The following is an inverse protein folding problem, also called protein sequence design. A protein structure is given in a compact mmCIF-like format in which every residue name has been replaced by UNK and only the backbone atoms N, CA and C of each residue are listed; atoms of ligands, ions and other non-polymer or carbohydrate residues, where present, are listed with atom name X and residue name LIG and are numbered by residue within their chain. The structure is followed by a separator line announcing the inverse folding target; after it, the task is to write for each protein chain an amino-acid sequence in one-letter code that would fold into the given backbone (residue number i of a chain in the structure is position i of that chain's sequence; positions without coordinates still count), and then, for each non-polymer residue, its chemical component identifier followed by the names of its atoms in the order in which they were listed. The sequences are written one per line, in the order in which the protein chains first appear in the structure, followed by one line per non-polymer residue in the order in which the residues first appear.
data_IF_168832807184
#
_entry.id   IF_168832807184
#
_cell.length_a   1.000
_cell.length_b   1.000
_cell.length_c   1.000
_cell.angle_alpha   90.00
_cell.angle_beta   90.00
_cell.angle_gamma   90.00
#
_symmetry.space_group_name_H-M   'P 1'
#
loop_
_entity.id
_entity.type
_entity.pdbx_description
1 polymer ?
#
# COMPACT_ATOMS: atom_id res chain seq x y z
N UNK A 1 28.79 21.02 -11.15
CA UNK A 1 27.50 21.23 -11.45
C UNK A 1 26.89 19.91 -12.12
N UNK A 2 26.05 19.23 -11.33
CA UNK A 2 25.76 17.58 -11.47
C UNK A 2 24.86 17.29 -12.59
N UNK A 3 25.62 16.17 -13.47
CA UNK A 3 25.22 16.03 -14.84
C UNK A 3 23.94 15.11 -14.64
N UNK A 4 22.74 15.10 -15.58
CA UNK A 4 21.74 14.18 -15.26
C UNK A 4 21.74 12.71 -16.02
N UNK A 5 21.85 11.93 -15.33
CA UNK A 5 22.53 10.56 -15.49
C UNK A 5 21.14 9.70 -16.33
N UNK A 6 20.16 9.70 -16.13
CA UNK A 6 18.61 9.29 -16.30
C UNK A 6 17.57 9.66 -17.36
N UNK A 7 18.21 8.92 -18.70
CA UNK A 7 16.63 9.29 -19.54
C UNK A 7 15.68 8.27 -19.99
N UNK A 8 14.41 8.75 -20.45
CA UNK A 8 13.44 8.02 -20.96
C UNK A 8 13.73 7.52 -22.21
N UNK A 9 13.73 6.15 -22.54
CA UNK A 9 13.87 5.65 -23.93
C UNK A 9 12.77 6.16 -24.74
N UNK A 10 11.53 6.47 -24.41
CA UNK A 10 10.76 6.93 -25.21
C UNK A 10 10.81 8.19 -25.80
N UNK A 11 10.93 9.29 -24.73
CA UNK A 11 10.72 10.59 -25.21
C UNK A 11 12.05 11.61 -24.75
N UNK A 12 13.21 10.43 -24.72
CA UNK A 12 14.48 11.18 -24.40
C UNK A 12 14.46 12.11 -23.21
N UNK A 13 14.07 12.52 -22.99
CA UNK A 13 13.65 13.41 -21.86
C UNK A 13 14.85 13.21 -20.59
N UNK A 14 15.26 13.98 -20.28
CA UNK A 14 16.78 13.95 -19.28
C UNK A 14 16.38 13.76 -17.81
N UNK A 15 16.73 13.69 -16.71
CA UNK A 15 16.43 13.81 -15.09
C UNK A 15 17.78 13.39 -14.61
N UNK A 16 17.99 14.16 -13.42
CA UNK A 16 19.03 14.21 -13.05
C UNK A 16 18.65 12.92 -11.46
N UNK A 17 18.17 12.41 -11.19
CA UNK A 17 17.26 11.26 -10.09
C UNK A 17 16.49 10.77 -11.06
N UNK A 18 16.70 8.96 -10.65
CA UNK A 18 16.72 7.93 -11.63
C UNK A 18 14.72 7.87 -10.83
N UNK A 19 14.12 8.23 -9.74
CA UNK A 19 13.45 8.30 -9.54
C UNK A 19 12.13 9.89 -10.50
N UNK A 20 13.03 10.57 -10.62
CA UNK A 20 12.01 11.26 -11.56
C UNK A 20 11.59 11.20 -12.97
N UNK A 21 12.62 10.25 -13.48
CA UNK A 21 12.43 9.28 -14.74
C UNK A 21 11.70 8.23 -14.75
N UNK A 22 11.22 7.77 -13.35
CA UNK A 22 10.33 6.62 -13.11
C UNK A 22 8.97 7.29 -13.19
N UNK A 23 9.06 8.19 -12.20
CA UNK A 23 7.50 8.91 -11.60
C UNK A 23 7.15 9.44 -13.27
N UNK A 24 7.58 9.87 -13.89
CA UNK A 24 7.65 10.26 -15.79
C UNK A 24 7.43 9.13 -16.46
N UNK A 25 7.54 7.79 -16.27
CA UNK A 25 7.43 7.11 -17.25
C UNK A 25 6.04 6.13 -16.82
N UNK A 26 5.63 6.56 -15.49
CA UNK A 26 4.62 5.96 -15.19
C UNK A 26 3.60 7.05 -15.59
N UNK A 27 3.61 8.33 -14.72
CA UNK A 27 2.50 9.28 -15.28
C UNK A 27 2.48 9.55 -16.92
N UNK A 28 3.29 9.60 -17.53
CA UNK A 28 3.50 9.75 -19.30
C UNK A 28 3.32 8.75 -19.93
N UNK A 29 3.95 7.72 -19.21
CA UNK A 29 4.07 6.52 -20.39
C UNK A 29 3.14 5.43 -19.81
N UNK A 30 2.91 5.17 -18.68
CA UNK A 30 2.03 4.02 -18.43
C UNK A 30 2.80 2.67 -18.38
N UNK A 31 4.16 3.28 -17.77
CA UNK A 31 5.23 1.95 -17.37
C UNK A 31 5.38 1.91 -18.62
N UNK A 32 5.13 2.07 -19.72
CA UNK A 32 6.02 1.15 -20.79
C UNK A 32 7.11 1.98 -21.81
N UNK A 33 7.67 2.70 -20.61
CA UNK A 33 8.96 3.35 -21.06
C UNK A 33 10.10 2.75 -20.74
N UNK A 34 11.23 2.33 -20.97
CA UNK A 34 12.36 1.89 -20.67
C UNK A 34 13.12 3.30 -19.90
N UNK A 35 14.07 3.45 -18.65
CA UNK A 35 14.39 4.37 -18.17
C UNK A 35 16.17 4.16 -18.41
N UNK A 36 16.68 4.46 -19.19
CA UNK A 36 18.38 4.28 -19.85
C UNK A 36 19.35 5.56 -18.55
N UNK A 37 20.11 4.60 -18.22
CA UNK A 37 21.24 5.18 -17.42
C UNK A 37 22.40 5.65 -18.42
N UNK A 38 22.73 7.09 -18.34
CA UNK A 38 23.63 6.98 -19.07
C UNK A 38 25.33 7.41 -18.81
N UNK A 39 26.16 6.61 -18.70
CA UNK A 39 27.29 6.20 -17.76
C UNK A 39 28.59 7.03 -18.62
N UNK A 40 28.04 7.63 -19.88
CA UNK A 40 28.88 8.12 -21.03
C UNK A 40 30.01 9.72 -20.60
N UNK A 41 30.34 9.91 -19.30
CA UNK A 41 30.51 11.06 -18.64
C UNK A 41 31.64 11.00 -17.54
N UNK A 42 31.41 9.64 -17.14
CA UNK A 42 33.27 9.24 -15.96
C UNK A 42 34.43 9.58 -17.05
N UNK A 43 34.67 10.50 -17.12
CA UNK A 43 36.07 10.97 -17.59
C UNK A 43 36.62 11.65 -16.78
N UNK A 44 37.09 11.41 -15.34
CA UNK A 44 37.32 12.53 -14.31
C UNK A 44 37.36 11.50 -12.88
N UNK A 45 38.28 10.39 -12.52
CA UNK A 45 38.99 9.94 -11.29
C UNK A 45 40.56 9.82 -11.57
N UNK A 46 41.61 10.99 -10.65
CA UNK A 46 42.90 10.31 -11.33
C UNK A 46 43.08 8.84 -10.20
N UNK A 47 44.34 8.80 -10.94
CA UNK A 47 44.53 7.00 -10.68
C UNK A 47 45.66 7.37 -9.18
N UNK A 48 45.23 6.31 -8.23
CA UNK A 48 46.44 5.58 -7.73
C UNK A 48 46.42 3.71 -7.02
N UNK A 49 47.06 3.58 -8.11
CA UNK A 49 47.35 2.05 -7.70
C UNK A 49 48.35 2.01 -6.25
N UNK A 50 47.80 1.10 -5.27
CA UNK A 50 48.80 -0.12 -4.89
C UNK A 50 48.16 -0.98 -3.82
N UNK A 51 48.33 -2.13 -3.98
CA UNK A 51 48.83 -3.66 -2.98
C UNK A 51 48.77 -3.24 -1.67
N UNK A 52 47.84 -4.08 -0.89
CA UNK A 52 48.45 -4.75 0.56
C UNK A 52 47.51 -5.86 0.82
N UNK A 53 47.68 -7.11 0.84
CA UNK A 53 47.15 -8.17 1.42
C UNK A 53 47.08 -7.91 2.89
N UNK A 54 46.43 -8.19 4.03
CA UNK A 54 46.57 -8.73 4.92
C UNK A 54 44.82 -9.51 5.61
N UNK A 55 45.40 -10.70 6.15
CA UNK A 55 44.67 -11.55 7.07
C UNK A 55 44.53 -10.88 8.70
N UNK A 56 43.63 -10.51 9.00
CA UNK A 56 42.95 -10.90 10.76
C UNK A 56 42.07 -10.62 11.40
N UNK A 57 41.38 -11.04 11.55
CA UNK A 57 40.67 -10.94 13.47
C UNK A 57 40.02 -9.57 13.47
N UNK A 58 38.96 -9.84 14.16
CA UNK A 58 38.19 -9.20 15.16
C UNK A 58 38.45 -7.86 15.83
N UNK A 59 38.03 -7.05 15.73
CA UNK A 59 37.37 -5.62 16.99
C UNK A 59 36.63 -5.29 16.66
N UNK A 60 35.79 -4.89 17.06
CA UNK A 60 34.68 -3.88 17.60
C UNK A 60 35.34 -2.83 18.27
N UNK A 61 35.61 -1.66 17.84
CA UNK A 61 36.21 -0.34 18.67
C UNK A 61 34.80 -0.04 19.32
N UNK A 62 34.89 0.73 20.48
CA UNK A 62 33.86 1.12 21.70
C UNK A 62 33.32 2.86 20.80
N UNK A 63 31.83 2.82 20.66
CA UNK A 63 31.45 4.42 20.48
C UNK A 63 32.08 5.36 21.34
N UNK A 64 32.87 6.05 20.75
CA UNK A 64 33.03 7.46 21.16
C UNK A 64 33.26 8.49 19.96
N UNK A 65 31.95 9.22 19.66
CA UNK A 65 31.90 10.99 19.20
C UNK A 65 30.95 11.45 18.69
N UNK A 66 29.83 11.84 19.12
CA UNK A 66 29.16 12.58 18.63
C UNK A 66 29.94 14.13 18.42
N UNK A 67 29.97 14.99 17.37
CA UNK A 67 28.68 14.86 16.30
C UNK A 67 29.15 15.92 15.39
N UNK A 68 28.62 16.18 13.83
CA UNK A 68 27.29 17.10 13.41
C UNK A 68 26.89 16.53 13.44
N UNK A 69 25.19 16.68 13.64
CA UNK A 69 24.37 16.45 12.41
C UNK A 69 24.30 17.14 11.17
N UNK A 70 24.39 16.51 10.20
CA UNK A 70 24.07 17.16 8.71
C UNK A 70 22.92 16.16 7.43
N UNK A 71 22.14 16.87 7.69
CA UNK A 71 20.66 16.59 6.82
C UNK A 71 20.06 15.23 6.98
N UNK A 72 18.73 15.29 7.63
CA UNK A 72 17.72 14.14 7.64
C UNK A 72 17.46 13.52 6.44
N UNK A 73 18.32 12.32 6.13
CA UNK A 73 18.42 10.97 5.36
C UNK A 73 17.10 10.93 6.01
N UNK A 74 15.70 11.00 5.25
CA UNK A 74 14.39 10.39 5.70
C UNK A 74 14.30 9.35 6.33
N UNK A 75 14.00 9.10 7.42
CA UNK A 75 14.02 7.62 8.21
C UNK A 75 12.73 6.89 7.11
N UNK A 76 11.57 7.79 6.65
CA UNK A 76 10.95 7.01 5.59
C UNK A 76 11.54 6.52 4.19
N UNK A 77 12.47 7.12 3.94
CA UNK A 77 13.05 6.53 2.49
C UNK A 77 13.74 5.88 3.05
N UNK A 78 14.20 5.05 3.83
CA UNK A 78 15.19 4.04 3.91
C UNK A 78 14.31 2.80 4.16
N UNK A 79 13.43 3.22 5.25
CA UNK A 79 12.31 2.13 5.09
C UNK A 79 11.49 1.33 3.58
N UNK A 80 11.56 2.56 2.88
CA UNK A 80 10.84 2.35 1.35
C UNK A 80 11.99 1.68 1.13
N UNK A 81 13.51 1.75 0.85
CA UNK A 81 14.19 0.94 0.17
C UNK A 81 14.50 -0.05 0.69
N UNK A 82 14.22 -0.56 2.23
CA UNK A 82 14.41 -1.83 2.42
C UNK A 82 13.11 -2.97 2.47
N UNK A 83 11.78 -1.96 2.26
CA UNK A 83 10.68 -2.54 1.10
C UNK A 83 10.22 -2.95 0.19
N UNK A 84 11.39 -1.98 -0.39
CA UNK A 84 11.48 -2.15 -2.40
C UNK A 84 12.44 -3.74 -2.60
N UNK A 85 13.55 -3.16 -1.82
CA UNK A 85 14.69 -4.76 -2.03
C UNK A 85 13.99 -6.06 -1.42
N UNK A 86 12.86 -5.73 -0.78
CA UNK A 86 12.04 -7.22 0.01
C UNK A 86 10.87 -7.42 -1.31
N UNK A 87 10.27 -6.08 -1.80
CA UNK A 87 9.62 -6.57 -2.87
C UNK A 87 9.62 -6.93 -4.44
N UNK A 88 10.97 -6.54 -4.64
CA UNK A 88 11.97 -7.34 -5.97
C UNK A 88 12.14 -8.56 -6.05
N UNK A 89 12.08 -9.53 -4.81
CA UNK A 89 12.42 -10.53 -4.43
C UNK A 89 10.89 -11.51 -4.34
N UNK A 90 9.61 -10.42 -4.04
CA UNK A 90 8.21 -11.11 -4.47
C UNK A 90 8.10 -12.27 -5.82
N UNK A 91 7.82 -13.63 -5.62
CA UNK A 91 6.88 -14.06 -6.56
C UNK A 91 5.79 -13.05 -7.15
N UNK A 92 5.74 -12.70 -8.45
CA UNK A 92 4.98 -12.19 -9.29
C UNK A 92 3.64 -13.24 -8.98
N UNK A 93 3.34 -14.07 -9.06
CA UNK A 93 1.96 -14.33 -8.56
C UNK A 93 1.46 -13.93 -7.22
N UNK A 94 2.04 -13.68 -6.49
CA UNK A 94 2.07 -12.95 -4.80
C UNK A 94 1.66 -11.93 -5.14
N UNK A 95 2.34 -10.85 -6.02
CA UNK A 95 1.86 -9.71 -6.46
C UNK A 95 0.99 -9.23 -6.90
N UNK A 96 0.45 -10.26 -7.73
CA UNK A 96 -0.75 -10.37 -8.80
C UNK A 96 -1.58 -10.40 -7.66
N UNK A 97 -1.90 -11.30 -7.09
CA UNK A 97 -3.15 -11.73 -5.82
C UNK A 97 -3.17 -10.25 -4.86
N UNK A 98 -1.90 -10.08 -4.51
CA UNK A 98 -2.42 -8.87 -3.53
C UNK A 98 -3.15 -7.65 -3.67
N UNK A 99 -2.22 -7.33 -5.72
CA UNK A 99 -2.98 -6.47 -6.40
C UNK A 99 -4.70 -6.64 -6.57
N UNK A 100 -5.01 -7.92 -6.76
CA UNK A 100 -6.47 -8.11 -6.64
C UNK A 100 -7.24 -7.88 -5.31
N UNK A 101 -6.56 -8.16 -4.59
CA UNK A 101 -6.84 -7.76 -3.42
C UNK A 101 -6.95 -6.56 -2.70
N UNK A 102 -5.98 -5.10 -2.94
CA UNK A 102 -5.57 -4.00 -2.78
C UNK A 102 -7.41 -3.15 -2.78
N UNK A 103 -8.52 -3.51 -4.00
CA UNK A 103 -9.29 -2.76 -3.77
C UNK A 103 -10.23 -3.23 -2.89
N UNK A 104 -10.86 -4.56 -2.73
CA UNK A 104 -11.74 -4.71 -1.72
C UNK A 104 -11.09 -4.46 -0.09
N UNK A 105 -9.81 -4.75 0.27
CA UNK A 105 -8.68 -3.89 1.43
C UNK A 105 -9.55 -2.68 1.52
N UNK A 106 -9.33 -1.45 0.46
CA UNK A 106 -9.45 -0.13 0.85
C UNK A 106 -10.98 0.02 0.67
N UNK A 107 -11.92 -0.66 0.27
CA UNK A 107 -13.00 -0.58 0.68
C UNK A 107 -13.69 -0.70 2.17
N UNK A 108 -12.98 -2.01 2.72
CA UNK A 108 -13.05 -1.94 4.15
C UNK A 108 -12.33 -1.49 5.06
N UNK A 109 -11.54 -1.12 4.33
CA UNK A 109 -10.45 0.05 5.21
C UNK A 109 -11.42 1.71 5.70
N UNK A 110 -12.34 1.79 4.55
CA UNK A 110 -13.13 3.16 4.54
C UNK A 110 -14.35 3.35 5.73
N UNK A 111 -14.75 1.64 4.98
CA UNK A 111 -16.31 1.32 5.85
C UNK A 111 -15.99 1.11 7.45
N UNK A 112 -14.73 0.81 8.07
CA UNK A 112 -14.23 0.95 9.41
C UNK A 112 -13.74 2.71 9.56
N UNK A 113 -13.76 3.42 8.96
CA UNK A 113 -13.51 4.91 9.35
C UNK A 113 -14.03 5.81 10.77
N UNK A 114 -15.30 4.85 11.33
CA UNK A 114 -15.56 5.28 12.50
C UNK A 114 -14.78 4.72 13.67
N UNK A 115 -13.71 3.40 13.61
CA UNK A 115 -12.55 2.69 14.31
C UNK A 115 -11.67 3.57 15.14
N UNK A 116 -11.26 3.42 16.23
CA UNK A 116 -9.55 3.80 16.60
C UNK A 116 -8.76 2.79 15.64
N UNK A 117 -7.80 4.15 15.86
CA UNK A 117 -6.61 3.01 14.90
C UNK A 117 -6.78 1.80 15.25
N UNK A 118 -6.41 1.40 16.04
CA UNK A 118 -5.92 -0.05 16.88
C UNK A 118 -6.94 -1.07 16.57
N UNK A 119 -8.25 -0.86 16.90
CA UNK A 119 -9.33 -1.40 16.76
C UNK A 119 -9.31 -1.73 14.96
N UNK A 120 -9.06 -0.53 14.26
CA UNK A 120 -9.09 -0.69 12.46
C UNK A 120 -7.77 -1.61 12.34
N UNK A 121 -6.79 -1.63 12.64
CA UNK A 121 -5.32 -2.38 12.53
C UNK A 121 -5.79 -4.05 12.52
N UNK A 122 -6.67 -4.12 13.92
CA UNK A 122 -7.08 -5.35 14.16
C UNK A 122 -8.25 -5.83 13.11
N UNK A 123 -9.69 -5.14 13.01
CA UNK A 123 -9.60 -5.74 11.97
C UNK A 123 -9.92 -6.08 10.71
N UNK A 124 -8.81 -5.15 10.12
CA UNK A 124 -8.18 -5.31 8.82
C UNK A 124 -7.18 -6.46 8.75
N UNK A 125 -6.85 -6.48 9.87
CA UNK A 125 -5.66 -7.93 10.11
C UNK A 125 -6.38 -9.33 10.00
N UNK A 126 -7.40 -9.21 10.67
CA UNK A 126 -8.53 -10.40 10.73
C UNK A 126 -8.85 -11.02 9.59
N UNK A 127 -9.45 -9.74 8.91
CA UNK A 127 -9.79 -10.10 7.29
C UNK A 127 -8.63 -10.38 6.13
N UNK A 128 -8.06 -10.01 6.11
CA UNK A 128 -7.13 -10.10 5.64
C UNK A 128 -6.38 -11.99 5.85
N UNK A 129 -6.20 -11.89 7.21
CA UNK A 129 -5.29 -13.18 7.23
C UNK A 129 -7.21 -14.46 7.19
N UNK A 130 -8.10 -14.19 7.69
CA UNK A 130 -9.43 -15.02 7.26
C UNK A 130 -9.38 -15.33 5.82
N UNK A 131 -9.25 -14.34 4.90
CA UNK A 131 -9.40 -13.98 3.28
C UNK A 131 -8.05 -15.29 3.23
N UNK A 132 -7.20 -15.10 3.47
CA UNK A 132 -5.54 -15.93 2.84
C UNK A 132 -5.74 -17.04 3.49
N UNK A 133 -6.69 -17.49 4.43
CA UNK A 133 -7.28 -19.17 4.44
C UNK A 133 -8.33 -19.64 3.76
N UNK A 134 -8.98 -18.98 2.68
CA UNK A 134 -10.02 -19.41 1.97
C UNK A 134 -9.72 -19.78 0.94
N UNK A 135 -10.36 -20.17 -0.05
CA UNK A 135 -10.08 -21.13 -1.11
C UNK A 135 -9.80 -20.38 -2.07
N UNK A 136 -10.58 -18.39 -1.75
CA UNK A 136 -10.57 -17.49 -3.22
C UNK A 136 -10.19 -15.95 -2.12
N UNK A 137 -9.13 -16.39 -1.61
CA UNK A 137 -8.88 -14.62 -1.06
C UNK A 137 -9.59 -13.73 -1.49
N UNK A 138 -9.22 -13.44 -2.74
CA UNK A 138 -9.88 -12.21 -3.61
C UNK A 138 -11.24 -12.48 -3.40
N UNK A 139 -11.85 -12.89 -3.58
CA UNK A 139 -13.64 -13.42 -3.33
C UNK A 139 -13.98 -13.49 -2.09
N UNK A 140 -13.25 -14.21 -1.31
CA UNK A 140 -13.38 -13.52 0.68
C UNK A 140 -13.01 -12.57 0.99
N UNK A 141 -12.01 -11.72 0.84
CA UNK A 141 -11.94 -10.00 1.37
C UNK A 141 -13.34 -9.28 1.08
N UNK A 142 -13.68 -9.76 -0.60
CA UNK A 142 -14.65 -8.48 -1.18
C UNK A 142 -15.87 -8.87 -0.06
N UNK A 143 -16.19 -10.53 -0.13
CA UNK A 143 -17.34 -10.29 0.86
C UNK A 143 -17.59 -10.28 2.20
N UNK A 144 -16.29 -9.89 3.13
CA UNK A 144 -16.40 -9.52 3.99
C UNK A 144 -16.35 -7.91 3.97
N UNK A 145 -15.67 -7.27 2.73
CA UNK A 145 -16.01 -6.00 2.59
C UNK A 145 -17.56 -5.08 2.76
N UNK A 146 -17.88 -6.07 1.71
CA UNK A 146 -19.69 -5.60 1.81
C UNK A 146 -20.25 -6.28 2.74
N UNK A 147 -19.70 -7.21 3.45
CA UNK A 147 -20.48 -7.28 5.39
C UNK A 147 -20.61 -5.93 5.71
N UNK A 148 -19.25 -5.64 6.19
CA UNK A 148 -18.82 -4.11 6.84
C UNK A 148 -19.55 -3.03 6.68
N UNK A 149 -19.89 -2.91 4.59
CA UNK A 149 -20.46 -2.04 4.13
C UNK A 149 -21.84 -1.94 4.59
N UNK A 150 -22.18 -3.10 4.25
CA UNK A 150 -23.98 -3.10 4.64
C UNK A 150 -24.26 -3.26 6.18
N UNK A 151 -23.35 -3.15 6.80
CA UNK A 151 -24.04 -3.32 8.67
C UNK A 151 -23.90 -1.52 8.89
N UNK A 152 -22.60 -1.38 8.37
CA UNK A 152 -22.63 0.47 8.22
C UNK A 152 -23.71 1.00 7.70
N UNK A 153 -24.02 0.71 6.60
CA UNK A 153 -25.10 1.23 5.74
C UNK A 153 -26.69 0.84 6.59
N UNK A 154 -26.65 -0.30 6.88
CA UNK A 154 -27.95 -0.40 8.04
C UNK A 154 -27.88 0.28 9.53
N UNK A 155 -26.96 0.64 10.06
CA UNK A 155 -26.71 1.26 11.10
C UNK A 155 -27.36 3.06 10.80
N UNK A 156 -26.74 3.65 9.66
CA UNK A 156 -27.03 4.79 9.41
C UNK A 156 -28.28 4.94 8.66
N UNK A 157 -29.21 3.84 8.27
CA UNK A 157 -30.44 4.00 7.41
C UNK A 157 -31.13 4.14 9.32
N UNK A 158 -31.25 3.02 10.54
CA UNK A 158 -31.43 2.49 11.60
C UNK A 158 -31.49 3.77 12.47
N UNK A 159 -30.77 4.48 12.28
CA UNK A 159 -30.04 6.27 13.14
C UNK A 159 -31.23 7.15 12.37
N UNK A 160 -31.06 7.25 11.36
CA UNK A 160 -32.04 8.44 10.71
C UNK A 160 -33.87 7.67 10.74
N UNK A 161 -33.84 6.74 10.94
CA UNK A 161 -35.47 6.45 10.99
C UNK A 161 -36.08 6.37 12.59
N UNK A 162 -35.29 6.19 13.60
CA UNK A 162 -35.00 6.00 14.79
C UNK A 162 -35.42 7.76 15.24
N UNK A 163 -34.47 8.64 14.77
CA UNK A 163 -34.87 10.29 14.93
C UNK A 163 -36.09 10.44 14.25
N UNK A 164 -36.49 10.05 12.98
CA UNK A 164 -37.51 10.28 12.68
C UNK A 164 -38.98 9.75 13.13
N UNK A 165 -39.16 8.45 14.31
CA UNK A 165 -39.96 8.42 14.37
C UNK A 165 -40.20 8.35 16.03
N UNK A 166 -38.84 8.81 16.99
CA UNK A 166 -38.70 8.76 18.25
C UNK A 166 -38.74 7.21 18.58
N UNK A 167 -38.29 6.49 17.88
CA UNK A 167 -38.19 4.75 18.48
C UNK A 167 -36.60 5.10 18.87
N UNK A 168 -36.18 3.49 19.54
CA UNK A 168 -35.32 2.90 20.27
C UNK A 168 -34.11 2.88 18.17
N UNK A 169 -32.95 2.66 18.46
CA UNK A 169 -32.48 1.94 17.37
C UNK A 169 -32.25 1.03 16.83
N UNK A 170 -32.63 -0.57 17.93
CA UNK A 170 -32.61 -1.45 17.56
C UNK A 170 -34.29 -1.65 17.21
N UNK A 171 -35.23 -0.99 17.58
CA UNK A 171 -35.99 -1.13 16.85
C UNK A 171 -36.64 -0.31 15.69
N UNK A 172 -35.77 0.79 15.39
CA UNK A 172 -35.51 1.42 13.67
C UNK A 172 -35.27 0.28 13.08
N UNK A 173 -33.74 -0.73 13.35
CA UNK A 173 -32.92 -1.27 12.89
C UNK A 173 -34.00 -2.94 12.67
N UNK A 174 -34.84 -3.24 13.45
CA UNK A 174 -35.88 -4.35 13.29
C UNK A 174 -36.86 -4.11 12.14
N UNK A 175 -37.46 -2.48 12.46
CA UNK A 175 -38.13 -2.18 11.19
C UNK A 175 -37.67 -2.12 9.24
N UNK A 176 -36.07 -1.50 9.41
CA UNK A 176 -35.62 -1.55 7.92
C UNK A 176 -35.50 -2.98 8.16
N UNK A 177 -34.78 -4.00 8.32
CA UNK A 177 -34.74 -5.35 8.47
C UNK A 177 -35.99 -5.71 7.91
N UNK A 178 -37.20 -5.77 7.99
CA UNK A 178 -38.46 -6.08 7.64
C UNK A 178 -39.16 -5.62 6.26
N UNK A 179 -38.68 -3.99 6.72
CA UNK A 179 -38.86 -3.42 4.97
C UNK A 179 -38.19 -4.18 4.10
N UNK A 180 -37.03 -4.64 4.27
CA UNK A 180 -36.21 -5.50 2.71
C UNK A 180 -36.96 -6.77 2.73
N UNK A 181 -37.10 -7.49 4.47
CA UNK A 181 -37.19 -8.49 3.88
C UNK A 181 -38.65 -9.24 3.00
N UNK A 182 -39.40 -7.83 2.92
CA UNK A 182 -41.23 -7.40 2.22
C UNK A 182 -40.76 -7.04 1.19
N UNK A 183 -39.58 -6.59 0.71
CA UNK A 183 -39.42 -6.11 -0.82
C UNK A 183 -39.45 -6.60 -1.85
N UNK A 184 -39.78 -6.23 -3.09
CA UNK A 184 -39.98 -7.38 -4.51
C UNK A 184 -38.45 -7.53 -4.74
N UNK A 185 -37.01 -7.13 -4.03
CA UNK A 185 -36.06 -7.52 -4.20
C UNK A 185 -35.91 -8.60 -3.93
N UNK A 186 -35.88 -8.76 -2.44
CA UNK A 186 -35.47 -10.19 -2.06
C UNK A 186 -36.54 -11.38 -2.94
N UNK A 187 -37.52 -10.97 -2.99
CA UNK A 187 -38.71 -12.46 -3.98
C UNK A 187 -37.92 -12.51 -5.23
N UNK A 188 -37.11 -11.68 -5.68
CA UNK A 188 -36.16 -11.55 -6.98
C UNK A 188 -35.19 -12.50 -7.05
N UNK A 189 -34.49 -12.69 -5.75
CA UNK A 189 -33.14 -12.93 -4.98
C UNK A 189 -33.20 -14.65 -4.84
N UNK A 190 -34.28 -15.39 -4.19
CA UNK A 190 -34.65 -16.35 -4.36
C UNK A 190 -35.48 -17.36 -4.86
N UNK A 191 -35.80 -16.52 -6.18
CA UNK A 191 -36.53 -17.06 -7.34
C UNK A 191 -35.52 -17.75 -8.19
#
# INVERSE_FOLDING_TARGET
MGSKSYTCAMCKRKFRRKWNAFRHNTTVHSDLGKIVFDSTNLSGLPNSSKAAKHSRQNKFPKFKNFQPIRESLDYEDYLDNIILEEFNKIDSKIMKIIGQMIKPYLELEESLNYMNKNDKAIALTKAFSSSMLSYNPVKSLHEIAERYRANTGLKIIAQYWSQANNITIQQAAALVENAIMNSSLIHRINN
#
